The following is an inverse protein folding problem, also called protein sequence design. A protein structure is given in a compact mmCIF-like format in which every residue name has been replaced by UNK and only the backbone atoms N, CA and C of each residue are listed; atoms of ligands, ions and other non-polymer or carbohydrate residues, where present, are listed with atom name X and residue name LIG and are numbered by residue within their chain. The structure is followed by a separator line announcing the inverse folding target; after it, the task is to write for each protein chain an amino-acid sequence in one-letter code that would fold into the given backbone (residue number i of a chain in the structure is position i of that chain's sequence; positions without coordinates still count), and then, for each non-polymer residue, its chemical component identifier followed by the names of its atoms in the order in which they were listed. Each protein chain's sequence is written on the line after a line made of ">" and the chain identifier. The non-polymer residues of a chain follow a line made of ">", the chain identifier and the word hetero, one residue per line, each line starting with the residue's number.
data_IF_655650321886
#
_entry.id   IF_655650321886
#
_cell.length_a   1.000
_cell.length_b   1.000
_cell.length_c   1.000
_cell.angle_alpha   90.00
_cell.angle_beta   90.00
_cell.angle_gamma   90.00
#
_symmetry.space_group_name_H-M   'P 1'
#
loop_
_entity.id
_entity.type
_entity.pdbx_description
1 polymer ?
#
# COMPACT_ATOMS: atom_id res chain seq x y z
N UNK A 1 -12.95 -26.17 -37.51
CA UNK A 1 -13.24 -24.90 -36.40
C UNK A 1 -14.50 -25.26 -36.10
N UNK A 2 -14.67 -26.22 -34.89
CA UNK A 2 -15.80 -27.09 -34.21
C UNK A 2 -16.54 -26.06 -33.59
N UNK A 3 -17.90 -24.87 -33.36
CA UNK A 3 -18.47 -24.38 -32.74
C UNK A 3 -19.35 -24.90 -31.72
N UNK A 4 -18.74 -25.24 -30.61
CA UNK A 4 -19.00 -25.69 -29.12
C UNK A 4 -20.58 -24.97 -29.37
N UNK A 5 -21.91 -25.59 -29.11
CA UNK A 5 -23.24 -25.26 -28.89
C UNK A 5 -23.23 -24.67 -27.74
N UNK A 6 -24.02 -23.32 -28.03
CA UNK A 6 -23.96 -22.67 -26.20
C UNK A 6 -24.60 -23.42 -25.65
N UNK A 7 -25.65 -23.93 -25.51
CA UNK A 7 -26.09 -24.94 -24.66
C UNK A 7 -24.88 -25.92 -23.61
N UNK A 8 -24.35 -26.47 -24.50
CA UNK A 8 -23.45 -27.24 -23.89
C UNK A 8 -21.91 -26.68 -23.30
N UNK A 9 -21.80 -25.32 -23.90
CA UNK A 9 -21.10 -24.26 -22.82
C UNK A 9 -21.87 -23.39 -21.37
N UNK A 10 -22.90 -23.83 -21.19
CA UNK A 10 -24.36 -23.75 -20.25
C UNK A 10 -23.89 -24.57 -19.18
N UNK A 11 -24.09 -25.59 -19.69
CA UNK A 11 -23.94 -26.93 -19.00
C UNK A 11 -22.95 -27.38 -18.20
N UNK A 12 -21.93 -27.38 -19.21
CA UNK A 12 -20.24 -27.00 -18.75
C UNK A 12 -20.17 -26.44 -17.49
N UNK A 13 -20.39 -24.98 -17.92
CA UNK A 13 -20.42 -23.97 -16.22
C UNK A 13 -21.04 -24.60 -15.55
N UNK A 14 -22.23 -25.19 -15.36
CA UNK A 14 -23.42 -25.13 -14.31
C UNK A 14 -22.75 -26.07 -13.60
N UNK A 15 -22.04 -27.54 -14.34
CA UNK A 15 -21.54 -28.43 -13.46
C UNK A 15 -19.98 -27.93 -13.05
N UNK A 16 -19.47 -26.99 -13.32
CA UNK A 16 -18.28 -26.43 -12.50
C UNK A 16 -18.52 -25.74 -11.58
N UNK A 17 -19.63 -25.26 -11.24
CA UNK A 17 -20.50 -24.16 -10.99
C UNK A 17 -20.74 -25.38 -9.27
N UNK A 18 -21.53 -26.13 -9.62
CA UNK A 18 -21.82 -27.36 -8.89
C UNK A 18 -20.97 -27.86 -8.18
N UNK A 19 -19.64 -28.64 -8.51
CA UNK A 19 -18.59 -29.03 -7.73
C UNK A 19 -17.89 -27.62 -7.31
N UNK A 20 -17.74 -26.91 -7.53
CA UNK A 20 -17.29 -25.55 -6.74
C UNK A 20 -18.22 -25.49 -5.63
N UNK A 21 -19.28 -25.46 -5.19
CA UNK A 21 -20.84 -24.95 -4.56
C UNK A 21 -20.14 -25.95 -3.58
N UNK A 22 -19.87 -27.66 -4.12
CA UNK A 22 -19.92 -28.31 -3.36
C UNK A 22 -18.58 -28.33 -2.18
N UNK A 23 -17.33 -28.25 -3.13
CA UNK A 23 -15.96 -28.11 -2.34
C UNK A 23 -16.29 -26.94 -1.36
N UNK A 24 -16.54 -25.96 -1.69
CA UNK A 24 -16.83 -25.08 -0.90
C UNK A 24 -17.59 -25.27 0.91
N UNK A 25 -18.60 -26.26 0.74
CA UNK A 25 -19.84 -26.70 1.60
C UNK A 25 -18.90 -27.51 2.01
N UNK A 26 -18.03 -28.73 1.64
CA UNK A 26 -17.05 -29.53 2.36
C UNK A 26 -16.19 -28.43 2.97
N UNK A 27 -15.22 -27.63 2.94
CA UNK A 27 -14.18 -27.05 3.19
C UNK A 27 -15.09 -25.72 4.75
N UNK A 28 -16.54 -25.59 4.63
CA UNK A 28 -16.96 -25.02 5.33
C UNK A 28 -17.33 -25.73 6.47
N UNK A 29 -17.57 -27.54 6.24
CA UNK A 29 -18.05 -28.12 7.42
C UNK A 29 -17.00 -29.13 8.33
N UNK A 30 -15.94 -28.23 8.25
CA UNK A 30 -14.66 -28.85 8.67
C UNK A 30 -15.24 -28.17 10.01
N UNK A 31 -15.06 -28.66 11.51
CA UNK A 31 -15.73 -28.38 12.47
C UNK A 31 -14.67 -27.30 13.50
N UNK A 32 -13.38 -27.83 12.44
CA UNK A 32 -12.16 -26.71 13.56
C UNK A 32 -12.53 -25.32 12.87
N UNK A 33 -12.79 -25.16 11.46
CA UNK A 33 -13.29 -23.88 10.83
C UNK A 33 -14.64 -23.18 11.34
N UNK A 34 -15.73 -24.23 11.48
CA UNK A 34 -16.89 -23.35 12.06
C UNK A 34 -16.97 -23.18 13.30
N UNK A 35 -15.67 -23.81 14.36
CA UNK A 35 -16.06 -23.17 15.76
C UNK A 35 -15.20 -21.72 15.73
N UNK A 36 -13.94 -21.34 14.90
CA UNK A 36 -13.61 -20.75 14.87
C UNK A 36 -14.36 -19.49 14.25
N UNK A 37 -15.08 -19.09 13.25
CA UNK A 37 -16.59 -18.57 12.97
C UNK A 37 -17.07 -18.27 13.85
N UNK A 38 -17.98 -18.96 14.46
CA UNK A 38 -18.70 -18.85 15.52
C UNK A 38 -18.32 -18.56 16.82
N UNK A 39 -17.19 -18.55 17.29
CA UNK A 39 -16.42 -17.96 18.10
C UNK A 39 -16.16 -16.84 17.49
N UNK A 40 -15.68 -16.15 16.43
CA UNK A 40 -15.24 -14.97 15.83
C UNK A 40 -16.95 -13.91 15.55
N UNK A 41 -17.83 -14.76 15.58
CA UNK A 41 -19.21 -13.87 15.46
C UNK A 41 -19.55 -13.51 16.71
N UNK A 42 -19.75 -14.66 17.37
CA UNK A 42 -19.63 -14.16 19.07
C UNK A 42 -18.94 -13.07 19.85
N UNK A 43 -17.40 -13.09 19.52
CA UNK A 43 -16.32 -11.72 19.87
C UNK A 43 -16.80 -10.50 19.36
N UNK A 44 -16.92 -10.62 17.79
CA UNK A 44 -17.47 -9.88 17.55
C UNK A 44 -18.96 -8.94 17.41
N UNK A 45 -19.83 -10.04 17.88
CA UNK A 45 -21.35 -9.59 18.38
C UNK A 45 -21.38 -8.61 20.10
N UNK A 46 -20.37 -9.35 20.34
CA UNK A 46 -20.36 -9.33 22.23
C UNK A 46 -19.67 -7.47 22.02
N UNK A 47 -18.77 -7.46 20.95
CA UNK A 47 -18.18 -6.02 20.82
C UNK A 47 -19.48 -4.91 20.20
N UNK A 48 -20.00 -5.41 19.45
CA UNK A 48 -20.90 -4.75 19.02
C UNK A 48 -22.60 -4.15 20.00
N UNK A 49 -22.45 -5.39 20.86
CA UNK A 49 -23.88 -5.02 22.06
C UNK A 49 -22.83 -3.86 22.93
N UNK A 50 -21.38 -4.17 23.39
CA UNK A 50 -20.94 -3.21 24.43
C UNK A 50 -20.86 -1.70 23.76
N UNK A 51 -21.33 -1.60 22.35
CA UNK A 51 -21.49 -0.39 21.77
C UNK A 51 -22.04 0.68 22.57
N UNK A 52 -23.34 0.19 22.88
CA UNK A 52 -24.82 0.74 23.22
C UNK A 52 -24.58 1.50 24.56
N UNK A 53 -23.05 2.17 25.02
CA UNK A 53 -23.20 3.23 26.21
C UNK A 53 -21.51 3.96 25.80
N UNK A 54 -21.68 4.50 24.21
CA UNK A 54 -20.65 4.93 23.88
C UNK A 54 -21.32 6.15 23.13
N UNK A 55 -21.68 6.99 23.92
CA UNK A 55 -22.51 7.88 23.28
C UNK A 55 -21.79 9.30 23.23
N UNK A 56 -20.44 9.42 23.68
CA UNK A 56 -19.87 10.61 23.85
C UNK A 56 -18.49 10.36 22.82
N UNK A 57 -18.63 11.36 22.08
CA UNK A 57 -17.54 11.24 20.99
C UNK A 57 -15.96 11.00 21.68
N UNK A 58 -15.52 11.87 22.60
CA UNK A 58 -14.03 11.46 23.21
C UNK A 58 -14.10 10.01 23.62
N UNK A 59 -14.88 9.38 24.12
CA UNK A 59 -14.85 8.33 24.71
C UNK A 59 -15.07 7.04 23.25
N UNK A 60 -15.42 7.50 21.73
CA UNK A 60 -15.53 6.39 20.66
C UNK A 60 -13.96 7.03 20.26
N UNK A 61 -13.18 7.88 20.14
CA UNK A 61 -11.97 8.48 19.53
C UNK A 61 -10.92 7.73 20.42
N UNK A 62 -11.27 7.74 21.78
CA UNK A 62 -9.96 7.08 22.97
C UNK A 62 -10.45 5.41 22.25
N UNK A 63 -11.53 4.70 22.36
CA UNK A 63 -11.82 3.14 22.12
C UNK A 63 -10.68 3.04 20.76
N UNK A 64 -11.02 4.10 19.26
CA UNK A 64 -10.57 3.60 17.97
C UNK A 64 -8.87 3.88 18.41
N UNK A 65 -8.57 5.00 18.97
CA UNK A 65 -7.11 5.13 19.55
C UNK A 65 -6.58 3.88 20.02
N UNK A 66 -6.94 2.86 20.89
CA UNK A 66 -6.77 1.24 21.53
C UNK A 66 -6.63 0.73 20.60
N UNK A 67 -8.00 0.40 19.95
CA UNK A 67 -7.33 -0.08 18.59
C UNK A 67 -6.47 -0.25 17.62
N UNK A 68 -6.41 1.12 17.02
CA UNK A 68 -5.36 1.37 16.47
C UNK A 68 -3.83 1.18 16.76
N UNK A 69 -3.54 1.43 18.11
CA UNK A 69 -2.28 0.78 18.79
C UNK A 69 -2.45 -0.44 19.30
N UNK A 70 -3.37 -1.23 19.25
CA UNK A 70 -3.14 -2.40 19.07
C UNK A 70 -2.68 -2.92 17.58
N UNK A 71 -3.26 -2.69 16.73
CA UNK A 71 -3.13 -3.13 15.53
C UNK A 71 -1.57 -3.24 15.36
N UNK A 72 -1.14 -1.49 15.60
CA UNK A 72 -0.10 -1.39 15.39
C UNK A 72 1.09 -2.30 16.48
N UNK A 73 1.01 -2.53 17.22
CA UNK A 73 1.73 -3.90 18.02
C UNK A 73 2.15 -4.97 17.38
N UNK A 74 0.43 -5.49 16.92
CA UNK A 74 0.26 -6.63 16.19
C UNK A 74 1.09 -6.58 14.77
N UNK A 75 1.05 -5.65 14.16
CA UNK A 75 1.84 -5.37 12.64
C UNK A 75 3.39 -5.55 12.82
N UNK A 76 3.60 -4.87 14.20
CA UNK A 76 5.28 -4.60 14.54
C UNK A 76 5.71 -6.20 14.99
N UNK A 77 4.74 -6.81 15.55
CA UNK A 77 4.98 -8.43 15.38
C UNK A 77 5.34 -9.16 14.72
N UNK A 78 4.45 -8.49 13.93
CA UNK A 78 4.19 -9.95 12.47
C UNK A 78 5.18 -9.69 11.78
N UNK A 79 5.92 -7.86 11.70
CA UNK A 79 6.24 -7.71 10.37
C UNK A 79 7.57 -7.43 10.90
N UNK A 80 8.72 -7.66 10.28
CA UNK A 80 10.08 -7.03 10.78
C UNK A 80 10.58 -5.95 9.95
N UNK A 81 10.18 -4.24 10.30
CA UNK A 81 10.99 -3.49 9.85
C UNK A 81 12.25 -3.26 9.32
N UNK A 82 13.04 -3.80 9.42
CA UNK A 82 14.28 -3.77 9.17
C UNK A 82 14.40 -5.15 7.68
N UNK A 83 13.33 -5.55 7.30
CA UNK A 83 13.38 -6.51 6.50
C UNK A 83 13.02 -5.79 5.45
N UNK A 84 13.65 -5.84 4.31
CA UNK A 84 13.99 -4.99 2.23
C UNK A 84 12.81 -5.60 1.87
N UNK A 85 12.49 -4.84 0.89
CA UNK A 85 11.48 -5.87 -0.13
C UNK A 85 12.26 -6.54 -0.60
N UNK A 86 11.83 -7.49 -1.29
CA UNK A 86 12.60 -8.29 -2.45
C UNK A 86 12.79 -7.94 -3.69
N UNK A 87 13.55 -7.80 -4.27
CA UNK A 87 14.38 -7.26 -5.73
C UNK A 87 13.84 -8.35 -6.52
N UNK A 88 13.93 -8.40 -7.90
CA UNK A 88 13.52 -8.84 -9.17
C UNK A 88 14.39 -8.80 -10.29
N UNK A 89 14.47 -9.92 -11.44
CA UNK A 89 15.23 -9.36 -12.21
C UNK A 89 14.70 -8.60 -13.29
N UNK A 90 15.20 -7.68 -14.06
CA UNK A 90 14.41 -7.01 -14.90
C UNK A 90 13.78 -7.47 -15.87
N UNK A 91 13.31 -8.95 -15.97
CA UNK A 91 12.78 -9.36 -17.11
C UNK A 91 11.23 -9.51 -16.29
N UNK A 92 11.09 -9.46 -15.38
CA UNK A 92 10.15 -9.03 -14.41
C UNK A 92 9.27 -8.00 -14.40
N UNK A 93 9.87 -6.78 -14.91
CA UNK A 93 9.66 -5.42 -14.96
C UNK A 93 7.99 -6.09 -15.80
N UNK A 94 6.84 -5.40 -15.40
CA UNK A 94 6.20 -5.09 -15.52
C UNK A 94 5.66 -3.96 -16.69
N UNK A 95 5.05 -4.06 -18.03
CA UNK A 95 5.05 -3.58 -19.00
C UNK A 95 3.52 -3.30 -20.07
N UNK A 96 3.05 -2.71 -19.77
CA UNK A 96 3.20 -1.22 -19.80
C UNK A 96 3.20 -0.92 -17.88
N UNK A 97 3.73 -0.44 -17.27
CA UNK A 97 3.29 0.45 -15.79
C UNK A 97 1.85 0.76 -16.15
N UNK A 98 1.04 0.28 -14.78
CA UNK A 98 -0.12 0.92 -14.83
C UNK A 98 0.23 2.34 -13.94
N UNK A 99 -0.67 3.18 -14.86
CA UNK A 99 -0.76 4.16 -14.43
C UNK A 99 -0.99 4.58 -12.82
N UNK A 100 -0.58 5.52 -12.20
CA UNK A 100 -0.90 5.62 -10.55
C UNK A 100 -0.82 6.80 -10.52
N UNK A 101 -1.84 7.72 -10.28
CA UNK A 101 -2.69 8.88 -9.98
C UNK A 101 -3.85 9.17 -9.40
N UNK A 102 -4.94 10.10 -8.78
CA UNK A 102 -5.81 10.12 -8.48
C UNK A 102 -6.73 10.88 -9.03
N UNK A 103 -5.95 11.38 -10.53
CA UNK A 103 -6.88 11.86 -11.53
C UNK A 103 -6.76 11.00 -12.75
N UNK A 104 -7.09 11.28 -13.91
CA UNK A 104 -6.75 10.80 -15.18
C UNK A 104 -5.57 11.43 -15.96
N UNK A 105 -4.83 10.41 -16.76
CA UNK A 105 -3.75 10.67 -17.83
C UNK A 105 -3.97 11.84 -18.30
N UNK A 106 -4.98 12.26 -18.72
CA UNK A 106 -5.29 13.78 -19.43
C UNK A 106 -5.23 14.90 -18.67
N UNK A 107 -4.94 14.63 -17.56
CA UNK A 107 -5.04 15.69 -16.31
C UNK A 107 -3.40 15.76 -15.50
N UNK A 108 -2.70 15.15 -16.42
CA UNK A 108 -1.11 15.11 -15.94
C UNK A 108 -0.36 16.32 -15.93
N UNK A 109 -0.13 17.09 -15.00
CA UNK A 109 0.91 17.78 -14.95
C UNK A 109 1.83 18.11 -15.86
N UNK A 110 2.46 18.65 -16.64
CA UNK A 110 3.97 18.38 -17.21
C UNK A 110 4.53 19.58 -16.34
N UNK A 111 5.90 19.11 -16.14
CA UNK A 111 6.90 19.59 -15.18
C UNK A 111 8.30 19.85 -15.83
N UNK A 112 8.69 21.19 -16.41
CA UNK A 112 9.81 21.89 -16.66
C UNK A 112 11.32 21.29 -16.26
N UNK A 113 12.19 20.01 -16.82
CA UNK A 113 12.96 19.82 -16.24
C UNK A 113 13.94 21.12 -15.39
N UNK A 114 14.35 21.67 -16.33
CA UNK A 114 15.02 22.86 -16.00
C UNK A 114 14.46 24.18 -14.70
N UNK A 115 12.84 24.18 -14.90
CA UNK A 115 12.06 25.18 -14.03
C UNK A 115 12.30 24.35 -12.51
N UNK A 116 12.71 23.23 -12.76
CA UNK A 116 12.11 21.83 -11.57
C UNK A 116 12.91 22.25 -10.26
N UNK A 117 12.24 22.82 -9.05
CA UNK A 117 13.18 23.05 -7.91
C UNK A 117 12.32 22.33 -6.62
N UNK A 118 13.37 21.37 -6.07
CA UNK A 118 13.10 21.05 -4.90
C UNK A 118 13.46 21.41 -3.30
N UNK A 119 12.27 22.31 -2.87
CA UNK A 119 12.14 22.95 -1.91
C UNK A 119 12.89 21.67 -0.53
N UNK A 120 13.58 22.39 0.38
CA UNK A 120 13.74 21.05 1.68
C UNK A 120 13.74 22.26 2.86
N UNK A 121 12.76 22.22 3.52
CA UNK A 121 11.98 22.83 4.82
C UNK A 121 12.22 22.04 6.48
N UNK A 122 12.00 22.36 7.32
CA UNK A 122 12.04 21.80 8.28
C UNK A 122 13.07 21.48 9.22
N UNK A 123 13.83 20.46 10.04
CA UNK A 123 14.32 20.17 10.57
C UNK A 123 15.30 19.53 10.14
N UNK A 124 16.07 20.22 9.41
CA UNK A 124 17.57 20.43 8.02
C UNK A 124 18.39 21.47 8.29
N UNK A 125 19.96 20.98 8.46
CA UNK A 125 20.80 21.92 8.75
C UNK A 125 20.74 23.05 7.17
N UNK A 126 20.98 22.53 5.63
CA UNK A 126 20.94 22.90 4.46
C UNK A 126 18.85 22.99 4.08
N UNK A 127 18.47 23.78 3.71
CA UNK A 127 17.11 24.27 3.93
C UNK A 127 17.27 24.77 2.42
N UNK A 128 18.03 25.01 1.58
CA UNK A 128 18.06 25.75 0.07
C UNK A 128 17.10 24.24 -0.73
N UNK A 129 16.69 25.46 -1.97
CA UNK A 129 16.14 24.91 -2.79
C UNK A 129 17.12 24.09 -3.84
N UNK A 130 16.98 22.76 -4.74
CA UNK A 130 17.95 21.89 -5.44
C UNK A 130 16.98 21.80 -6.61
N UNK A 131 17.85 21.67 -7.29
CA UNK A 131 17.88 21.56 -9.10
C UNK A 131 18.29 19.61 -9.27
N UNK A 132 17.28 19.83 -10.53
CA UNK A 132 17.55 17.98 -10.39
C UNK A 132 18.70 17.89 -11.27
N UNK A 133 19.24 18.78 -11.60
CA UNK A 133 20.79 18.37 -12.13
C UNK A 133 21.86 18.19 -10.67
N UNK A 134 21.45 19.03 -9.77
CA UNK A 134 22.14 18.24 -8.54
C UNK A 134 21.80 17.64 -7.95
N UNK A 135 20.25 17.50 -8.01
CA UNK A 135 20.48 15.43 -7.97
C UNK A 135 20.77 14.71 -8.81
N UNK A 136 20.98 14.39 -9.74
CA UNK A 136 21.33 13.93 -11.01
C UNK A 136 23.20 13.15 -10.69
N UNK A 137 23.30 14.77 -10.44
CA UNK A 137 25.15 14.28 -9.92
C UNK A 137 25.64 13.65 -8.47
N UNK A 138 24.05 13.76 -7.71
CA UNK A 138 24.25 12.37 -6.32
C UNK A 138 24.66 11.03 -7.23
N UNK A 139 25.29 10.11 -6.65
CA UNK A 139 25.22 9.08 -6.81
C UNK A 139 23.83 8.19 -6.91
N UNK A 140 23.67 7.79 -7.87
CA UNK A 140 22.51 6.96 -8.00
C UNK A 140 22.34 5.31 -7.93
N UNK A 141 21.18 5.02 -7.33
CA UNK A 141 20.92 3.64 -7.45
C UNK A 141 19.98 3.16 -8.08
N UNK A 142 19.88 2.25 -8.52
CA UNK A 142 18.57 1.42 -9.24
C UNK A 142 17.97 0.31 -8.45
N UNK A 143 16.82 0.01 -8.17
CA UNK A 143 16.26 -1.48 -8.05
C UNK A 143 14.89 -1.53 -8.38
N UNK A 144 14.61 -3.02 -8.83
CA UNK A 144 13.91 -3.70 -9.11
C UNK A 144 12.76 -4.39 -8.12
N UNK A 145 11.48 -3.67 -7.81
CA UNK A 145 10.84 -4.23 -6.51
C UNK A 145 8.92 -3.91 -6.98
N UNK A 146 8.44 -4.68 -5.94
CA UNK A 146 6.56 -4.83 -6.56
C UNK A 146 6.56 -3.09 -5.73
N UNK A 147 5.77 -2.27 -6.74
CA UNK A 147 4.55 -1.91 -6.13
C UNK A 147 3.27 -2.09 -5.84
N UNK A 148 2.59 -1.95 -5.02
CA UNK A 148 1.31 -2.57 -4.33
C UNK A 148 0.36 -1.39 -3.79
N UNK A 149 -0.51 -1.19 -5.00
CA UNK A 149 -1.38 -0.09 -4.80
C UNK A 149 -2.53 -0.15 -4.18
N UNK A 150 -3.03 0.97 -3.33
CA UNK A 150 -4.03 0.46 -2.31
C UNK A 150 -5.57 0.18 -3.47
N UNK A 151 -5.34 0.20 -4.47
CA UNK A 151 -6.49 -0.15 -5.53
C UNK A 151 -6.66 -1.60 -5.60
N UNK A 152 -5.72 -2.85 -5.06
CA UNK A 152 -5.28 -3.93 -5.14
C UNK A 152 -4.97 -4.53 -6.10
N UNK A 153 -4.67 -3.40 -6.94
CA UNK A 153 -3.23 -3.89 -8.03
C UNK A 153 -1.95 -3.99 -7.72
N UNK A 154 -0.99 -4.49 -8.28
CA UNK A 154 0.39 -4.55 -7.91
C UNK A 154 1.24 -4.89 -9.58
N UNK A 155 2.27 -3.98 -9.23
CA UNK A 155 3.36 -4.10 -10.53
C UNK A 155 4.78 -4.14 -10.08
N UNK A 156 5.86 -4.91 -10.91
CA UNK A 156 7.28 -4.72 -10.90
C UNK A 156 7.98 -3.74 -11.74
N UNK A 157 8.05 -2.00 -10.59
CA UNK A 157 8.76 -1.55 -11.55
C UNK A 157 9.98 -1.31 -11.40
N UNK A 158 11.01 -0.70 -11.98
CA UNK A 158 12.23 -0.51 -11.78
C UNK A 158 12.79 0.93 -11.21
N UNK A 159 13.12 0.87 -10.06
CA UNK A 159 13.01 2.62 -9.42
C UNK A 159 14.66 2.96 -9.50
N UNK A 160 15.15 4.53 -9.65
CA UNK A 160 16.42 4.23 -10.06
C UNK A 160 16.63 6.31 -9.06
N UNK A 161 17.61 6.49 -8.41
CA UNK A 161 17.50 8.09 -7.90
C UNK A 161 18.41 8.23 -7.01
N UNK A 162 18.76 8.22 -6.43
CA UNK A 162 19.51 9.22 -4.81
C UNK A 162 18.89 8.63 -3.97
N UNK A 163 19.80 7.63 -3.26
CA UNK A 163 19.16 6.78 -1.80
C UNK A 163 18.55 7.67 -1.01
N UNK A 164 17.64 7.97 -0.48
CA UNK A 164 16.43 8.63 0.69
C UNK A 164 17.88 9.23 1.62
N UNK A 165 18.02 8.15 2.48
CA UNK A 165 19.00 8.53 3.63
C UNK A 165 20.30 8.82 3.02
N UNK A 166 20.85 8.76 1.74
CA UNK A 166 21.94 9.61 1.46
C UNK A 166 21.48 11.56 1.32
N UNK A 167 20.65 11.54 0.85
CA UNK A 167 19.80 12.92 0.51
C UNK A 167 19.95 13.53 2.22
N UNK A 168 19.12 12.95 2.86
CA UNK A 168 19.22 13.44 4.42
C UNK A 168 20.31 13.66 5.48
N UNK A 169 21.12 12.67 5.06
CA UNK A 169 22.66 12.86 5.73
C UNK A 169 22.75 14.69 4.33
N UNK A 170 22.84 14.67 3.52
CA UNK A 170 23.54 15.69 2.73
C UNK A 170 22.92 17.22 3.51
N UNK A 171 21.83 17.04 3.89
CA UNK A 171 21.11 18.28 3.99
C UNK A 171 20.99 18.62 5.31
N UNK A 172 21.48 17.44 6.54
CA UNK A 172 21.72 17.65 7.70
C UNK A 172 20.42 17.68 8.32
N UNK A 173 19.88 16.17 7.92
CA UNK A 173 18.87 16.08 8.78
C UNK A 173 19.08 15.96 10.63
N UNK A 174 17.97 16.38 11.12
CA UNK A 174 17.51 16.20 12.23
C UNK A 174 17.24 14.44 12.39
N UNK A 175 17.56 13.23 12.92
CA UNK A 175 17.12 12.05 12.75
C UNK A 175 16.00 11.78 14.10
N UNK A 176 15.95 12.73 15.04
CA UNK A 176 15.20 12.35 15.62
C UNK A 176 13.18 13.03 15.20
N UNK A 177 13.02 13.80 13.99
CA UNK A 177 12.57 14.22 13.51
C UNK A 177 11.65 12.93 13.16
N UNK A 178 10.17 12.47 13.50
CA UNK A 178 9.15 11.09 13.42
C UNK A 178 9.14 11.27 12.07
N UNK A 179 8.19 11.93 11.64
CA UNK A 179 8.20 11.85 9.86
C UNK A 179 8.67 12.95 9.35
N UNK A 180 9.26 12.41 7.94
CA UNK A 180 9.32 13.81 6.78
C UNK A 180 8.05 13.34 5.74
N UNK A 181 7.42 14.83 5.74
CA UNK A 181 6.62 15.18 4.52
C UNK A 181 6.82 15.35 2.88
N UNK A 182 6.29 14.92 2.16
CA UNK A 182 6.33 14.95 0.92
C UNK A 182 5.08 15.72 -0.22
N UNK A 183 5.20 16.98 -0.75
CA UNK A 183 4.57 17.77 -1.53
C UNK A 183 4.93 18.23 -2.70
N UNK A 184 3.68 17.21 -3.21
CA UNK A 184 4.45 17.11 -4.76
C UNK A 184 3.59 18.30 -5.25
N UNK A 185 4.34 18.28 -6.76
CA UNK A 185 3.70 19.56 -7.96
C UNK A 185 2.55 19.25 -8.67
N UNK A 186 1.88 18.12 -8.52
CA UNK A 186 0.35 18.12 -8.56
C UNK A 186 -0.51 17.86 -7.13
N UNK A 187 -0.26 18.99 -6.22
CA UNK A 187 -0.87 19.35 -5.24
C UNK A 187 -1.09 18.02 -4.27
N UNK A 188 -0.45 16.54 -4.23
CA UNK A 188 -0.69 15.54 -3.45
C UNK A 188 0.14 15.89 -2.29
N UNK A 189 -0.27 15.33 -1.45
CA UNK A 189 0.49 15.23 0.08
C UNK A 189 0.46 13.90 0.43
N UNK A 190 1.96 13.20 0.92
CA UNK A 190 1.75 12.25 2.14
C UNK A 190 3.13 12.53 3.12
N UNK A 191 3.70 11.52 3.08
CA UNK A 191 4.25 11.54 4.72
C UNK A 191 4.46 9.71 4.85
N UNK A 192 6.31 10.12 5.40
CA UNK A 192 6.60 9.07 6.07
C UNK A 192 7.14 8.89 7.27
N UNK A 193 7.57 7.69 7.89
CA UNK A 193 7.90 7.51 9.38
C UNK A 193 9.68 6.90 9.54
#
# INVERSE_FOLDING_TARGET
>A
MIKKNTRQLEFDRELVLADARKEIARRLEQPARRSFLRRSLTLGGLSLLSGCAITDENSVETALMQVSRFNDKVQGWLFDSTRLAPTYPDSMITRPFPFNAYYGEDEIREIEEEGYRLEVTGLVADKRTWTLAELRAMPQTDQVTRHICVEGWSAIGKWGGVPFASFLRKVGADLSAKYVGFKCADDYYTSID
#
